data_IF_098582151113
#
_entry.id   IF_098582151113
#
_cell.length_a   1.000
_cell.length_b   1.000
_cell.length_c   1.000
_cell.angle_alpha   90.00
_cell.angle_beta   90.00
_cell.angle_gamma   90.00
#
_symmetry.space_group_name_H-M   'P 1'
#
loop_
_entity.id
_entity.type
_entity.pdbx_description
1 polymer ?
#
# COMPACT_ATOMS: atom_id res chain seq x y z
N UNK A 1 3.02 20.52 -21.62
CA UNK A 1 2.01 20.05 -21.03
C UNK A 1 2.59 17.98 -20.55
N UNK A 2 3.09 18.76 -19.21
CA UNK A 2 3.57 17.24 -19.00
C UNK A 2 3.09 15.50 -19.66
N UNK A 3 3.73 14.62 -20.01
CA UNK A 3 3.13 13.86 -20.41
C UNK A 3 3.14 12.28 -18.82
N UNK A 4 1.73 12.64 -18.30
CA UNK A 4 1.11 12.16 -17.33
C UNK A 4 1.37 10.18 -17.74
N UNK A 5 2.59 9.66 -18.19
CA UNK A 5 2.43 8.69 -17.93
C UNK A 5 1.78 7.74 -16.86
N UNK A 6 0.69 7.17 -16.97
CA UNK A 6 0.06 6.46 -16.35
C UNK A 6 0.56 5.12 -15.48
N UNK A 7 1.88 5.29 -14.95
CA UNK A 7 2.39 3.95 -14.72
C UNK A 7 1.92 3.67 -13.40
N UNK A 8 1.44 2.47 -13.58
CA UNK A 8 0.37 1.26 -12.74
C UNK A 8 1.16 1.19 -11.60
N UNK A 9 0.67 1.71 -10.47
CA UNK A 9 1.26 1.68 -9.24
C UNK A 9 1.76 0.15 -9.17
N UNK A 10 2.80 -0.01 -8.38
CA UNK A 10 2.95 -1.04 -8.34
C UNK A 10 2.41 -1.81 -6.53
N UNK A 11 1.58 -2.64 -6.88
CA UNK A 11 1.03 -3.55 -6.12
C UNK A 11 2.30 -4.41 -5.07
N UNK A 12 2.12 -4.12 -3.97
CA UNK A 12 3.18 -5.25 -3.07
C UNK A 12 2.24 -5.54 -2.00
N UNK A 13 2.72 -6.61 -1.39
CA UNK A 13 1.81 -7.48 -0.14
C UNK A 13 2.89 -6.97 0.81
N UNK A 14 1.36 -6.46 2.03
CA UNK A 14 1.86 -5.84 3.32
C UNK A 14 2.58 -7.10 4.02
N UNK A 15 4.02 -6.90 4.64
CA UNK A 15 4.60 -8.31 5.72
C UNK A 15 3.87 -8.53 6.78
N UNK A 16 3.05 -7.95 7.41
CA UNK A 16 2.43 -7.91 8.60
C UNK A 16 1.05 -7.93 8.50
N UNK A 17 0.54 -7.18 7.56
CA UNK A 17 -1.33 -8.20 7.25
C UNK A 17 -1.24 -9.14 5.80
N UNK A 18 -0.50 -9.03 5.11
CA UNK A 18 -0.45 -9.85 4.30
C UNK A 18 -1.80 -9.30 2.96
N UNK A 19 -1.76 -8.46 3.07
CA UNK A 19 -2.87 -7.40 1.90
C UNK A 19 -1.85 -6.60 1.19
N UNK A 20 -2.67 -7.01 0.01
CA UNK A 20 -2.20 -5.84 -1.28
C UNK A 20 -2.31 -4.56 -0.93
N UNK A 21 -1.01 -3.56 -1.37
CA UNK A 21 -1.29 -1.94 -1.18
C UNK A 21 -0.62 -1.82 -2.25
N UNK A 22 -0.52 -0.53 -2.64
CA UNK A 22 0.15 0.39 -3.26
C UNK A 22 1.71 0.78 -2.67
N UNK A 23 2.82 0.49 -3.73
CA UNK A 23 4.05 1.00 -3.33
C UNK A 23 4.13 2.39 -2.85
N UNK A 24 3.57 3.14 -3.66
CA UNK A 24 3.71 4.66 -3.53
C UNK A 24 3.08 5.13 -2.09
N UNK A 25 1.72 4.31 -1.39
CA UNK A 25 0.90 4.79 -0.44
C UNK A 25 1.75 4.19 0.95
N UNK A 26 2.47 3.25 0.74
CA UNK A 26 2.97 2.92 2.09
C UNK A 26 3.41 3.27 2.93
N UNK A 27 3.70 3.86 4.40
CA UNK A 27 4.29 4.19 5.14
C UNK A 27 4.96 3.94 6.43
N UNK A 28 5.92 4.69 6.84
CA UNK A 28 7.28 4.47 7.64
C UNK A 28 6.72 4.49 8.82
N UNK A 29 6.78 4.04 9.71
CA UNK A 29 6.58 4.46 11.09
C UNK A 29 7.69 3.92 12.10
N UNK A 30 8.59 3.75 12.91
CA UNK A 30 9.45 3.38 13.62
C UNK A 30 10.48 3.18 12.88
N UNK A 31 10.77 3.18 11.53
CA UNK A 31 11.50 2.66 11.03
C UNK A 31 10.94 1.48 10.33
N UNK A 32 9.68 0.76 10.50
CA UNK A 32 9.23 -0.01 9.74
C UNK A 32 7.99 0.37 8.59
N UNK A 33 8.50 -0.10 7.31
CA UNK A 33 7.49 0.13 6.33
C UNK A 33 5.95 -0.68 6.30
N UNK A 34 5.08 -0.20 6.38
CA UNK A 34 3.92 -0.52 6.60
C UNK A 34 2.48 -0.27 5.66
N UNK A 35 1.70 -1.38 5.27
CA UNK A 35 0.76 -0.44 4.80
C UNK A 35 -0.27 0.68 5.46
N UNK A 36 -0.97 1.41 4.65
CA UNK A 36 -2.13 1.98 5.16
C UNK A 36 -2.59 1.94 6.63
N UNK A 37 -3.41 0.66 6.65
CA UNK A 37 -4.06 0.31 7.27
C UNK A 37 -3.12 -0.20 9.06
N UNK A 38 -2.42 -1.05 8.71
CA UNK A 38 -1.14 -1.22 9.66
C UNK A 38 -0.35 -0.21 10.43
N UNK A 39 -0.20 0.77 9.75
CA UNK A 39 0.51 2.34 9.92
C UNK A 39 -0.83 3.08 11.14
N UNK A 40 -1.99 2.92 10.85
CA UNK A 40 -3.04 3.51 11.76
C UNK A 40 -2.82 3.04 12.68
N UNK A 41 -3.59 1.26 12.64
CA UNK A 41 -3.50 0.52 13.95
C UNK A 41 -1.98 0.32 15.07
N UNK A 42 -0.70 1.21 14.58
CA UNK A 42 0.07 1.08 14.97
C UNK A 42 0.32 2.59 15.60
N UNK A 43 0.16 3.59 14.92
CA UNK A 43 -0.13 4.94 15.13
C UNK A 43 -0.80 5.45 16.72
N UNK A 44 -1.99 4.41 16.00
CA UNK A 44 -3.15 4.61 17.70
C UNK A 44 -2.48 3.96 18.46
N UNK A 45 -1.54 3.01 18.42
CA UNK A 45 -0.78 1.90 20.18
C UNK A 45 -0.21 2.52 20.19
N UNK A 46 0.95 3.38 19.26
CA UNK A 46 1.73 4.22 19.80
C UNK A 46 1.45 5.25 20.62
N UNK A 47 0.12 6.34 19.99
CA UNK A 47 -0.24 7.28 20.67
C UNK A 47 -0.85 7.12 21.55
N UNK A 48 -1.85 6.29 21.87
CA UNK A 48 -3.39 5.79 22.86
C UNK A 48 -4.36 6.40 22.45
N UNK A 49 -4.66 7.16 20.87
CA UNK A 49 -4.99 7.44 20.36
C UNK A 49 -5.74 7.34 18.87
N UNK A 50 -7.21 8.13 18.89
CA UNK A 50 -8.05 7.18 17.78
C UNK A 50 -7.33 7.75 16.57
N UNK A 51 -6.79 7.60 15.13
CA UNK A 51 -6.22 8.10 14.30
C UNK A 51 -7.68 9.10 13.48
N UNK A 52 -7.29 10.18 13.43
CA UNK A 52 -8.84 11.22 12.89
C UNK A 52 -8.24 11.49 11.67
N UNK A 53 -7.06 11.60 11.29
CA UNK A 53 -6.92 11.81 10.08
C UNK A 53 -7.79 11.05 8.24
N UNK A 54 -8.22 11.04 7.49
CA UNK A 54 -8.39 10.30 6.17
C UNK A 54 -7.42 10.33 5.23
N UNK A 55 -6.69 10.56 5.39
CA UNK A 55 -5.10 10.22 4.57
C UNK A 55 -4.98 8.81 4.17
N UNK A 56 -5.37 8.12 5.11
CA UNK A 56 -5.47 6.46 4.73
C UNK A 56 -6.16 6.16 4.29
N UNK A 57 -7.71 6.68 3.59
CA UNK A 57 -8.61 6.09 3.37
C UNK A 57 -8.61 6.54 1.76
N UNK A 58 -8.73 5.85 0.74
CA UNK A 58 -7.87 5.62 -0.78
C UNK A 58 -8.36 4.42 -1.13
N UNK A 59 -8.74 4.28 -2.79
CA UNK A 59 -8.37 3.08 -3.20
C UNK A 59 -7.27 2.05 -3.05
N UNK A 60 -7.56 1.20 -2.50
CA UNK A 60 -6.88 -0.37 -1.88
C UNK A 60 -6.53 -0.90 -3.50
N UNK A 61 -5.84 -1.64 -3.89
CA UNK A 61 -5.62 -2.61 -4.76
C UNK A 61 -6.41 -3.80 -4.24
N UNK A 62 -6.77 -5.03 -4.99
CA UNK A 62 -7.11 -5.90 -4.65
C UNK A 62 -6.13 -6.89 -4.65
N UNK A 63 -6.43 -8.55 -3.76
CA UNK A 63 -5.72 -9.13 -4.44
C UNK A 63 -5.20 -9.76 -5.86
N UNK A 64 -6.72 -9.64 -6.42
CA UNK A 64 -6.67 -9.80 -8.50
C UNK A 64 -5.96 -9.06 -9.19
N UNK A 65 -6.12 -7.34 -8.66
CA UNK A 65 -5.10 -6.80 -8.89
C UNK A 65 -3.88 -6.66 -9.08
N UNK A 66 -3.38 -7.73 -7.60
CA UNK A 66 -1.98 -7.98 -7.38
C UNK A 66 -1.60 -9.14 -8.54
N UNK A 67 -2.31 -10.05 -8.67
CA UNK A 67 -2.27 -11.39 -9.44
C UNK A 67 -1.72 -10.76 -11.22
N UNK A 68 -3.15 -9.87 -11.36
CA UNK A 68 -2.59 -9.28 -12.72
C UNK A 68 -1.73 -9.01 -13.12
N UNK A 69 -1.22 -8.16 -12.13
CA UNK A 69 0.55 -7.76 -12.44
C UNK A 69 1.31 -8.57 -12.26
N UNK A 70 1.82 -9.61 -11.46
CA UNK A 70 2.42 -10.56 -11.10
C UNK A 70 2.56 -11.33 -12.76
N UNK A 71 1.45 -11.54 -13.30
CA UNK A 71 1.47 -12.75 -14.42
C UNK A 71 1.62 -11.68 -15.69
N UNK A 72 1.42 -10.84 -15.37
CA UNK A 72 1.82 -9.70 -16.89
C UNK A 72 3.36 -9.88 -16.36
N UNK A 73 4.03 -9.31 -15.55
CA UNK A 73 5.44 -10.08 -15.53
C UNK A 73 6.42 -11.28 -15.26
N UNK A 74 5.42 -12.62 -15.84
CA UNK A 74 6.23 -13.91 -16.12
C UNK A 74 5.98 -14.04 -17.30
N UNK A 75 5.09 -13.48 -18.06
CA UNK A 75 5.43 -13.97 -19.74
C UNK A 75 6.34 -12.94 -20.53
N UNK A 76 7.23 -12.95 -19.95
CA UNK A 76 8.87 -12.56 -20.87
C UNK A 76 10.34 -12.96 -20.25
N UNK A 77 10.41 -14.99 -19.92
CA UNK A 77 11.00 -15.28 -20.11
C UNK A 77 11.61 -16.59 -20.91
#
# INVERSE_FOLDING_TARGET
MAKHTEQKEKIVICKECQKPEYWGTMRWLEGRCLCRRCYRARWERLNQQEYKWDDLDGPRPTMEEYQEQEGETNDGK
#
